data_IF_377710250751
#
_entry.id   IF_377710250751
#
_cell.length_a   1.000
_cell.length_b   1.000
_cell.length_c   1.000
_cell.angle_alpha   90.00
_cell.angle_beta   90.00
_cell.angle_gamma   90.00
#
_symmetry.space_group_name_H-M   'P 1'
#
loop_
_entity.id
_entity.type
_entity.pdbx_description
1 polymer ?
#
# COMPACT_ATOMS: atom_id res chain seq x y z
N UNK A 1 4.94 12.76 -59.60
CA UNK A 1 5.21 12.80 -58.18
C UNK A 1 3.98 11.51 -57.71
N UNK A 2 4.01 10.99 -56.82
CA UNK A 2 3.15 9.77 -56.55
C UNK A 2 3.13 9.45 -54.83
N UNK A 3 2.32 9.18 -53.97
CA UNK A 3 2.45 9.33 -52.71
C UNK A 3 2.59 7.76 -52.32
N UNK A 4 3.44 7.05 -51.70
CA UNK A 4 3.29 5.80 -50.96
C UNK A 4 2.30 5.83 -49.72
N UNK A 5 1.35 5.34 -49.77
CA UNK A 5 0.37 4.76 -49.04
C UNK A 5 0.97 3.50 -47.85
N UNK A 6 1.94 4.04 -46.87
CA UNK A 6 2.63 2.95 -46.13
C UNK A 6 1.18 2.87 -44.84
N UNK A 7 0.37 2.00 -45.12
CA UNK A 7 -0.88 1.29 -44.37
C UNK A 7 -0.17 1.34 -42.44
N UNK A 8 -0.29 1.87 -41.74
CA UNK A 8 0.05 1.70 -40.32
C UNK A 8 -1.17 1.17 -39.68
N UNK A 9 -1.06 -0.33 -39.21
CA UNK A 9 -1.67 -1.21 -38.74
C UNK A 9 -1.93 -0.90 -37.40
N UNK A 10 -3.32 0.61 -36.53
CA UNK A 10 -3.16 0.65 -35.36
C UNK A 10 -3.60 -0.65 -34.70
N UNK A 11 -2.62 -0.56 -34.17
CA UNK A 11 -3.43 -1.63 -32.39
C UNK A 11 -3.36 -1.40 -31.32
N UNK A 12 -5.35 -1.73 -31.38
CA UNK A 12 -5.69 -0.57 -30.02
C UNK A 12 -5.10 -1.39 -28.70
N UNK A 13 -4.39 -0.30 -27.95
CA UNK A 13 -4.36 -0.62 -26.46
C UNK A 13 -5.49 -0.28 -25.74
N UNK A 14 -6.54 -0.72 -26.13
CA UNK A 14 -7.58 0.10 -25.46
C UNK A 14 -8.08 -1.03 -23.86
N UNK A 15 -7.05 -1.13 -22.94
CA UNK A 15 -6.91 -2.34 -22.02
C UNK A 15 -6.62 -2.08 -20.73
N UNK A 16 -6.15 -0.60 -20.44
CA UNK A 16 -5.84 0.45 -19.00
C UNK A 16 -6.78 0.75 -18.10
N UNK A 17 -7.80 1.04 -18.18
CA UNK A 17 -8.79 1.85 -17.77
C UNK A 17 -10.56 1.09 -17.87
N UNK A 18 -10.37 -0.46 -17.28
CA UNK A 18 -11.41 -1.13 -17.77
C UNK A 18 -12.10 -1.48 -15.95
N UNK A 19 -13.37 -1.09 -15.35
CA UNK A 19 -14.04 -1.78 -14.57
C UNK A 19 -13.38 -2.92 -13.96
N UNK A 20 -13.09 -3.54 -12.82
CA UNK A 20 -13.22 -5.10 -12.69
C UNK A 20 -14.43 -5.50 -12.67
N UNK A 21 -14.93 -6.88 -12.60
CA UNK A 21 -16.38 -7.31 -12.33
C UNK A 21 -16.21 -7.79 -11.09
N UNK A 22 -17.86 -7.76 -10.53
CA UNK A 22 -18.23 -7.70 -8.67
C UNK A 22 -17.23 -9.47 -8.66
N UNK A 23 -17.23 -10.02 -9.48
CA UNK A 23 -16.88 -11.80 -9.29
C UNK A 23 -15.32 -11.61 -9.33
N UNK A 24 -14.56 -10.74 -10.10
CA UNK A 24 -12.97 -10.58 -9.80
C UNK A 24 -12.65 -9.77 -8.82
N UNK A 25 -13.80 -8.92 -8.17
CA UNK A 25 -13.24 -8.05 -7.02
C UNK A 25 -13.54 -9.20 -5.64
N UNK A 26 -14.69 -9.53 -5.97
CA UNK A 26 -15.26 -10.99 -4.75
C UNK A 26 -14.16 -11.88 -4.44
N UNK A 27 -13.30 -12.52 -5.63
CA UNK A 27 -12.27 -13.29 -5.73
C UNK A 27 -11.24 -12.52 -5.38
N UNK A 28 -10.62 -11.65 -5.22
CA UNK A 28 -9.58 -10.95 -5.12
C UNK A 28 -9.54 -10.07 -3.93
N UNK A 29 -10.72 -9.91 -3.36
CA UNK A 29 -10.59 -9.43 -1.51
C UNK A 29 -10.57 -10.59 -0.76
N UNK A 30 -11.31 -11.93 -0.90
CA UNK A 30 -11.17 -13.12 -0.35
C UNK A 30 -9.76 -13.28 -0.13
N UNK A 31 -8.80 -13.75 -1.70
CA UNK A 31 -7.91 -14.08 -1.35
C UNK A 31 -6.69 -13.13 -0.41
N UNK A 32 -6.41 -11.66 -0.11
CA UNK A 32 -5.98 -10.55 0.45
C UNK A 32 -6.68 -10.89 1.81
N UNK A 33 -7.84 -11.30 2.29
CA UNK A 33 -8.66 -11.49 3.37
C UNK A 33 -7.86 -12.71 3.89
N UNK A 34 -7.95 -14.04 3.43
CA UNK A 34 -7.32 -14.99 3.87
C UNK A 34 -5.79 -15.37 3.96
N UNK A 35 -5.41 -14.44 3.31
CA UNK A 35 -3.39 -13.69 3.50
C UNK A 35 -3.42 -12.56 4.56
N UNK A 36 -3.92 -11.93 4.98
CA UNK A 36 -4.41 -11.61 6.47
C UNK A 36 -4.71 -12.36 7.38
N UNK A 37 -5.88 -12.82 7.43
CA UNK A 37 -6.46 -13.87 8.11
C UNK A 37 -5.15 -15.23 8.92
N UNK A 38 -4.42 -15.51 7.98
CA UNK A 38 -3.24 -16.64 7.99
C UNK A 38 -2.00 -15.22 8.84
N UNK A 39 -1.80 -13.94 8.45
CA UNK A 39 -0.79 -13.64 9.19
C UNK A 39 -1.05 -13.36 10.33
N UNK A 40 -2.25 -12.31 10.47
CA UNK A 40 -3.04 -12.13 12.09
C UNK A 40 -2.63 -13.26 13.11
N UNK A 41 -3.28 -14.69 12.83
CA UNK A 41 -3.33 -15.96 13.25
C UNK A 41 -1.56 -15.95 13.56
N UNK A 42 -0.67 -15.24 13.30
CA UNK A 42 0.83 -15.94 13.38
C UNK A 42 1.27 -14.88 14.40
N UNK A 43 0.55 -13.95 14.30
CA UNK A 43 0.66 -12.80 15.25
C UNK A 43 -1.03 -12.06 16.45
N UNK A 44 -1.21 -13.27 17.08
CA UNK A 44 -2.20 -12.91 17.64
C UNK A 44 -2.20 -11.85 19.07
N UNK A 45 -2.88 -10.73 18.63
CA UNK A 45 -3.33 -9.83 20.06
C UNK A 45 -4.03 -8.85 19.34
N UNK A 46 -5.20 -8.43 20.34
CA UNK A 46 -6.49 -7.35 20.31
C UNK A 46 -7.20 -6.89 19.23
N UNK A 47 -8.16 -6.26 19.48
CA UNK A 47 -9.23 -5.70 18.56
C UNK A 47 -9.94 -4.06 18.80
N UNK A 48 -10.92 -3.43 18.65
CA UNK A 48 -11.84 -3.80 17.70
C UNK A 48 -12.48 -2.25 17.58
N UNK A 49 -13.39 -2.04 16.79
CA UNK A 49 -15.01 -2.85 16.72
C UNK A 49 -15.95 -2.22 15.54
N UNK A 50 -17.31 -1.99 15.43
CA UNK A 50 -17.96 -1.52 14.42
C UNK A 50 -18.48 0.28 15.32
N UNK A 51 -19.72 1.10 14.24
CA UNK A 51 -19.93 1.01 12.80
C UNK A 51 -20.31 2.23 12.38
N UNK A 52 -20.93 2.88 11.37
CA UNK A 52 -22.17 3.40 10.61
C UNK A 52 -21.47 4.32 9.46
N UNK A 53 -23.27 3.93 8.43
CA UNK A 53 -23.07 5.01 7.52
C UNK A 53 -23.97 5.98 7.36
N UNK A 54 -24.43 6.97 6.02
CA UNK A 54 -24.24 6.40 4.50
C UNK A 54 -24.28 7.38 3.63
N UNK A 55 -23.84 7.02 2.48
CA UNK A 55 -24.13 8.11 1.26
C UNK A 55 -23.08 9.68 0.87
N UNK A 56 -23.16 9.73 -0.40
CA UNK A 56 -23.64 9.67 -2.09
C UNK A 56 -22.81 9.19 -2.99
N UNK A 57 -23.39 8.76 -4.08
CA UNK A 57 -22.85 8.45 -5.06
C UNK A 57 -22.43 9.14 -6.15
N UNK A 58 -21.50 9.75 -6.87
CA UNK A 58 -20.88 10.66 -7.88
C UNK A 58 -20.31 9.95 -8.75
N UNK A 59 -20.79 9.92 -9.93
CA UNK A 59 -20.23 9.54 -11.41
C UNK A 59 -18.25 9.91 -11.00
N UNK A 60 -17.65 8.86 -11.03
CA UNK A 60 -16.08 9.17 -10.27
C UNK A 60 -15.33 8.58 -11.09
N UNK A 61 -14.30 9.66 -11.62
CA UNK A 61 -13.12 9.49 -12.01
C UNK A 61 -11.87 8.44 -12.13
N UNK A 62 -12.45 7.47 -10.73
CA UNK A 62 -11.33 6.94 -9.97
C UNK A 62 -11.90 5.71 -10.47
N UNK A 63 -12.02 4.76 -11.64
CA UNK A 63 -12.65 3.76 -11.70
C UNK A 63 -12.32 2.45 -11.06
N UNK A 64 -11.04 2.33 -10.48
CA UNK A 64 -11.08 1.26 -9.78
C UNK A 64 -11.11 0.45 -8.44
N UNK A 65 -10.58 1.95 -7.62
CA UNK A 65 -10.67 2.26 -6.20
C UNK A 65 -12.76 2.33 -6.16
N UNK A 66 -13.41 2.89 -6.82
CA UNK A 66 -15.06 2.66 -7.13
C UNK A 66 -15.76 1.62 -7.24
N UNK A 67 -14.64 1.14 -8.33
CA UNK A 67 -15.24 -0.31 -8.76
C UNK A 67 -15.25 -1.56 -7.12
N UNK A 68 -14.27 -1.30 -6.61
CA UNK A 68 -13.54 -1.59 -5.10
C UNK A 68 -15.20 -1.00 -3.88
N UNK A 69 -15.09 0.19 -3.70
CA UNK A 69 -16.51 0.31 -2.77
C UNK A 69 -17.52 0.31 -3.25
N UNK A 70 -18.50 0.46 -4.79
CA UNK A 70 -19.28 -0.09 -5.40
C UNK A 70 -19.57 -1.67 -5.17
N UNK A 71 -18.76 -2.74 -4.66
CA UNK A 71 -19.29 -4.17 -4.75
C UNK A 71 -19.33 -3.93 -3.38
N UNK A 72 -18.68 -3.42 -2.02
CA UNK A 72 -18.44 -3.53 -0.50
C UNK A 72 -18.41 -2.48 -0.24
N UNK A 73 -19.11 -1.89 0.20
CA UNK A 73 -18.06 -0.83 1.41
C UNK A 73 -17.22 -0.81 2.28
N UNK A 74 -17.05 -2.15 2.85
CA UNK A 74 -15.89 -2.60 3.38
C UNK A 74 -14.53 -2.51 2.91
N UNK A 75 -14.87 -3.14 1.14
CA UNK A 75 -13.83 -2.90 0.98
C UNK A 75 -12.44 -2.25 0.66
N UNK A 76 -12.04 -1.01 0.88
CA UNK A 76 -11.39 0.22 0.99
C UNK A 76 -10.87 -0.76 2.62
N UNK A 77 -11.94 -0.79 3.31
CA UNK A 77 -11.37 -1.18 4.99
C UNK A 77 -10.40 -2.49 5.27
N UNK A 78 -11.04 -3.60 4.17
CA UNK A 78 -10.58 -4.61 4.18
C UNK A 78 -8.71 -4.79 3.29
N UNK A 79 -9.06 -3.82 2.35
CA UNK A 79 -7.65 -3.76 1.23
C UNK A 79 -6.65 -2.90 1.92
N UNK A 80 -6.99 -1.50 2.89
CA UNK A 80 -5.76 -0.65 3.35
C UNK A 80 -5.82 -0.10 4.79
N UNK A 81 -6.88 -0.90 5.20
CA UNK A 81 -7.16 -0.70 7.19
C UNK A 81 -7.50 1.11 7.42
N UNK A 82 -8.23 1.55 6.12
CA UNK A 82 -8.68 2.85 5.92
C UNK A 82 -10.19 2.68 5.52
N UNK A 83 -11.00 3.50 6.57
CA UNK A 83 -12.47 3.80 6.62
C UNK A 83 -12.17 4.58 4.69
N UNK A 84 -13.31 4.66 4.49
CA UNK A 84 -13.75 5.50 2.53
C UNK A 84 -13.65 7.01 3.28
N UNK A 85 -13.71 7.19 4.16
CA UNK A 85 -13.76 8.99 4.82
C UNK A 85 -12.07 9.05 5.55
N UNK A 86 -11.60 8.15 6.02
CA UNK A 86 -10.06 7.78 6.47
C UNK A 86 -8.81 8.15 5.29
N UNK A 87 -9.98 7.33 4.18
CA UNK A 87 -8.98 7.43 2.37
C UNK A 87 -8.84 8.50 1.79
N UNK A 88 -9.88 9.40 1.66
CA UNK A 88 -10.61 10.97 1.36
C UNK A 88 -9.68 11.66 2.00
N UNK A 89 -9.80 11.77 3.58
CA UNK A 89 -9.21 12.63 4.04
C UNK A 89 -7.50 12.32 3.76
N UNK A 90 -6.87 11.44 3.94
CA UNK A 90 -5.52 11.15 3.67
C UNK A 90 -5.41 11.99 1.94
N UNK A 91 -5.71 11.37 0.84
CA UNK A 91 -5.87 11.41 -0.46
C UNK A 91 -6.04 13.51 -0.32
N UNK A 92 -7.40 14.09 0.26
CA UNK A 92 -6.88 15.01 0.28
C UNK A 92 -5.87 16.50 0.52
N UNK A 93 -5.17 15.43 1.49
CA UNK A 93 -3.85 16.29 1.55
C UNK A 93 -2.63 15.46 0.74
N UNK A 94 -2.73 14.42 -0.11
CA UNK A 94 -1.37 14.36 -0.94
C UNK A 94 -2.11 14.36 -2.61
N UNK A 95 -3.29 15.17 -2.76
CA UNK A 95 -3.50 14.70 -3.72
C UNK A 95 -2.86 16.11 -4.72
N UNK A 96 -2.45 17.05 -3.85
CA UNK A 96 -1.69 18.17 -4.68
C UNK A 96 -0.13 17.93 -5.33
N UNK A 97 0.40 17.35 -4.03
CA UNK A 97 1.55 17.10 -4.48
C UNK A 97 1.95 15.98 -5.44
N UNK A 98 1.05 15.43 -5.83
CA UNK A 98 0.69 13.88 -6.50
C UNK A 98 0.95 14.75 -7.56
N UNK A 99 -0.55 15.73 -8.09
CA UNK A 99 -0.89 15.88 -9.27
C UNK A 99 0.40 17.47 -10.04
N UNK A 100 0.94 17.71 -8.73
CA UNK A 100 2.33 18.01 -9.29
C UNK A 100 3.33 17.12 -9.79
N UNK A 101 4.40 16.36 -8.81
CA UNK A 101 5.45 15.22 -9.13
C UNK A 101 4.71 14.12 -10.05
N UNK A 102 3.59 13.59 -10.22
CA UNK A 102 3.43 12.56 -10.89
C UNK A 102 3.17 12.47 -11.80
N UNK A 103 3.61 11.73 -13.07
CA UNK A 103 3.21 11.69 -14.13
C UNK A 103 3.53 12.69 -15.37
N UNK A 104 4.66 13.48 -14.73
CA UNK A 104 5.35 14.71 -15.46
C UNK A 104 6.26 14.24 -16.36
N UNK A 105 6.50 15.19 -16.82
CA UNK A 105 8.23 15.28 -17.83
C UNK A 105 7.90 14.28 -19.37
N UNK A 106 8.72 14.27 -19.87
CA UNK A 106 9.03 13.39 -20.71
C UNK A 106 8.83 12.09 -21.07
N UNK A 107 7.65 11.57 -21.34
CA UNK A 107 7.84 9.37 -21.93
C UNK A 107 6.78 9.28 -22.00
N UNK A 108 6.12 8.09 -21.81
CA UNK A 108 5.55 7.10 -22.00
C UNK A 108 4.84 7.61 -20.53
N UNK A 109 3.85 8.37 -20.27
CA UNK A 109 2.79 8.69 -18.97
C UNK A 109 1.72 6.85 -18.51
N UNK A 110 1.78 7.35 -17.32
CA UNK A 110 0.84 6.13 -16.68
C UNK A 110 -0.72 6.32 -17.46
N UNK A 111 -1.29 5.56 -17.42
CA UNK A 111 -2.69 5.53 -18.22
C UNK A 111 -3.84 5.59 -16.65
N UNK A 112 -3.02 5.05 -15.53
CA UNK A 112 -3.89 5.00 -14.46
C UNK A 112 -3.76 6.27 -13.35
N UNK A 113 -5.44 7.05 -12.92
CA UNK A 113 -5.65 7.93 -12.11
C UNK A 113 -4.76 7.66 -11.36
N UNK A 114 -4.05 8.90 -10.84
CA UNK A 114 -3.33 9.42 -9.20
C UNK A 114 -3.83 7.96 -8.30
N UNK A 115 -5.47 8.91 -7.46
CA UNK A 115 -5.77 8.26 -7.06
C UNK A 115 -6.26 6.56 -6.39
N UNK A 116 -5.90 5.86 -7.95
CA UNK A 116 -6.27 4.67 -8.31
C UNK A 116 -4.67 4.13 -7.76
N UNK A 117 -4.18 5.14 -8.37
CA UNK A 117 -2.50 4.41 -7.82
C UNK A 117 -1.73 4.61 -6.36
N UNK A 118 -2.41 5.47 -6.31
CA UNK A 118 -2.40 5.67 -4.53
C UNK A 118 -3.11 4.62 -3.78
N UNK A 119 -4.15 3.83 -4.21
CA UNK A 119 -5.49 3.01 -3.63
C UNK A 119 -4.28 1.59 -3.64
N UNK A 120 -3.34 1.28 -4.56
CA UNK A 120 -3.07 0.12 -4.60
C UNK A 120 -1.51 0.23 -4.46
N UNK A 121 -0.59 1.17 -3.87
CA UNK A 121 -0.11 1.42 -3.35
C UNK A 121 0.23 1.22 -1.91
N UNK A 122 -1.40 1.88 -1.27
CA UNK A 122 -1.53 1.02 -0.11
C UNK A 122 -2.06 -0.01 0.28
N UNK A 123 -2.53 -0.42 -0.45
CA UNK A 123 -3.14 -2.14 -1.08
C UNK A 123 -1.75 -3.16 -0.58
N UNK A 124 -0.35 -2.82 -1.43
CA UNK A 124 0.65 -3.30 -1.71
C UNK A 124 1.37 -3.27 0.25
N UNK A 125 1.23 -2.08 0.55
CA UNK A 125 1.88 -1.67 1.83
C UNK A 125 1.18 -2.84 2.89
N UNK A 126 -0.24 -2.92 2.94
CA UNK A 126 -0.77 -3.35 4.26
C UNK A 126 -0.53 -5.06 3.95
N UNK A 127 -0.58 -5.36 2.54
CA UNK A 127 -1.04 -7.18 2.15
C UNK A 127 0.83 -7.76 1.94
N UNK A 128 1.98 -6.78 2.41
CA UNK A 128 3.27 -7.11 2.28
C UNK A 128 3.39 -8.60 1.98
N UNK A 129 3.40 -8.76 0.64
CA UNK A 129 3.40 -10.12 0.01
C UNK A 129 3.97 -10.25 -2.06
N UNK A 130 3.87 -11.28 -2.12
CA UNK A 130 4.58 -10.96 -3.57
C UNK A 130 3.73 -10.69 -4.48
N UNK A 131 4.46 -10.08 -5.30
CA UNK A 131 4.30 -8.85 -6.57
C UNK A 131 3.44 -9.66 -7.07
N UNK A 132 3.09 -10.75 -7.76
CA UNK A 132 2.47 -11.70 -8.61
C UNK A 132 0.61 -11.39 -8.25
N UNK A 133 0.62 -11.92 -6.68
CA UNK A 133 -0.91 -11.73 -5.85
C UNK A 133 -1.46 -10.74 -5.64
N UNK A 134 -0.68 -9.26 -5.37
CA UNK A 134 -1.17 -8.18 -5.54
C UNK A 134 -1.54 -7.53 -6.68
N UNK A 135 -0.58 -7.77 -7.86
CA UNK A 135 -0.99 -7.61 -9.45
C UNK A 135 -2.01 -7.96 -9.85
N UNK A 136 -2.54 -10.02 -9.69
CA UNK A 136 -3.32 -10.40 -10.32
C UNK A 136 -4.85 -9.66 -10.17
N UNK A 137 -4.60 -9.15 -8.54
CA UNK A 137 -6.12 -8.29 -8.64
C UNK A 137 -6.65 -7.71 -9.03
N UNK A 138 -5.40 -6.39 -9.41
CA UNK A 138 -5.46 -5.15 -10.16
C UNK A 138 -5.52 -5.59 -11.46
N UNK A 139 -5.54 -6.79 -12.07
CA UNK A 139 -4.98 -7.51 -13.42
C UNK A 139 -4.22 -6.69 -13.82
N UNK A 140 -3.12 -6.57 -13.31
CA UNK A 140 -1.95 -5.85 -13.90
C UNK A 140 -0.82 -7.18 -14.17
N UNK A 141 -0.16 -7.01 -15.22
CA UNK A 141 1.30 -7.96 -15.31
C UNK A 141 2.16 -7.51 -14.30
N UNK A 142 2.95 -8.58 -13.38
CA UNK A 142 3.46 -8.13 -12.42
C UNK A 142 4.53 -7.24 -12.44
N UNK A 143 5.99 -7.66 -13.18
CA UNK A 143 6.32 -6.52 -13.51
C UNK A 143 6.35 -4.69 -14.12
N UNK A 144 4.93 -4.85 -14.50
CA UNK A 144 4.45 -3.60 -14.99
C UNK A 144 3.49 -3.31 -13.52
N UNK A 145 2.75 -3.69 -12.19
CA UNK A 145 2.77 -3.39 -11.36
C UNK A 145 3.48 -2.90 -10.20
N UNK A 146 4.96 -3.42 -10.19
CA UNK A 146 5.85 -3.74 -9.85
C UNK A 146 6.50 -2.28 -10.00
N UNK A 147 7.10 -1.66 -11.11
CA UNK A 147 7.88 -0.45 -11.23
C UNK A 147 6.34 0.22 -11.24
N UNK A 148 5.43 0.48 -11.50
CA UNK A 148 4.14 1.36 -11.28
C UNK A 148 4.29 1.77 -9.87
N UNK A 149 4.14 0.77 -8.99
CA UNK A 149 3.82 0.83 -7.10
C UNK A 149 5.14 1.83 -6.96
N UNK A 150 6.56 1.29 -7.03
CA UNK A 150 7.45 1.81 -6.46
C UNK A 150 7.90 3.28 -6.90
N UNK A 151 7.49 3.26 -8.32
CA UNK A 151 8.22 4.88 -8.91
C UNK A 151 6.74 5.98 -8.23
N UNK A 152 5.71 5.40 -8.52
CA UNK A 152 4.69 6.30 -7.19
C UNK A 152 5.20 6.55 -6.11
N UNK A 153 5.55 5.41 -5.09
CA UNK A 153 6.38 5.21 -3.75
C UNK A 153 7.09 6.35 -3.89
N UNK A 154 8.12 6.31 -4.72
CA UNK A 154 9.22 7.55 -4.62
C UNK A 154 8.97 8.78 -4.97
N UNK A 155 7.64 8.92 -5.40
CA UNK A 155 7.36 9.90 -5.69
C UNK A 155 6.80 11.00 -4.18
N UNK A 156 5.70 9.97 -3.12
CA UNK A 156 4.69 10.55 -2.14
C UNK A 156 5.74 9.93 -0.73
N UNK A 157 7.03 9.28 -0.69
CA UNK A 157 7.56 8.64 0.41
C UNK A 157 8.12 9.93 0.52
N UNK A 158 9.00 10.77 0.52
CA UNK A 158 9.60 11.90 1.14
C UNK A 158 8.35 12.97 1.75
N UNK A 159 7.28 13.41 0.92
CA UNK A 159 5.97 14.29 1.54
C UNK A 159 5.53 13.72 2.51
N UNK A 160 5.09 12.07 2.38
CA UNK A 160 4.60 11.53 3.62
C UNK A 160 5.22 11.64 5.07
N UNK A 161 6.63 11.36 4.73
CA UNK A 161 7.61 11.78 5.44
C UNK A 161 7.44 13.00 6.64
N UNK A 162 7.74 14.05 5.84
CA UNK A 162 8.09 15.28 6.06
C UNK A 162 6.47 15.82 6.88
N UNK A 163 5.36 15.67 6.08
CA UNK A 163 4.08 15.93 6.71
C UNK A 163 3.83 15.54 7.94
N UNK A 164 4.06 13.81 7.76
CA UNK A 164 3.53 12.92 9.03
C UNK A 164 4.38 13.17 10.00
N UNK A 165 5.57 12.98 9.32
CA UNK A 165 6.57 12.16 10.43
C UNK A 165 7.62 13.79 11.09
N UNK A 166 8.25 14.60 10.43
CA UNK A 166 9.14 15.27 10.05
C UNK A 166 8.63 16.88 11.23
N UNK A 167 7.80 16.96 10.81
CA UNK A 167 6.66 18.52 10.50
C UNK A 167 5.89 18.10 11.83
N UNK A 168 5.15 17.04 12.05
CA UNK A 168 4.78 16.26 13.65
C UNK A 168 5.76 16.60 14.80
N UNK A 169 6.77 15.98 14.36
CA UNK A 169 7.52 15.88 15.78
C UNK A 169 8.31 17.30 15.82
N UNK A 170 8.67 18.26 15.09
CA UNK A 170 8.96 19.25 15.61
C UNK A 170 7.51 20.53 15.80
N UNK A 171 6.60 19.78 16.12
CA UNK A 171 4.62 21.01 16.63
C UNK A 171 4.53 20.04 17.84
N UNK A 172 5.06 18.75 18.20
CA UNK A 172 5.11 18.62 19.46
C UNK A 172 6.29 17.74 20.03
N UNK A 173 7.32 18.55 20.40
CA UNK A 173 8.69 18.21 20.88
C UNK A 173 7.98 16.49 22.25
N UNK A 174 9.91 15.96 22.28
CA UNK A 174 9.61 15.11 23.91
C UNK A 174 8.80 15.94 25.03
N UNK A 175 9.41 17.03 25.08
CA UNK A 175 9.16 17.78 25.84
C UNK A 175 7.90 18.22 26.06
N UNK A 176 7.23 18.53 25.31
CA UNK A 176 5.68 18.89 25.25
C UNK A 176 4.84 18.03 25.44
N UNK A 177 5.23 16.77 24.78
CA UNK A 177 4.31 15.21 25.23
C UNK A 177 4.38 15.17 26.69
N UNK A 178 5.99 15.21 27.76
CA UNK A 178 5.88 14.68 28.73
C UNK A 178 4.63 15.55 29.86
N UNK A 179 5.18 16.69 29.26
CA UNK A 179 4.59 17.77 30.36
C UNK A 179 3.18 17.84 30.29
N UNK A 180 2.87 17.84 28.95
CA UNK A 180 1.33 17.17 28.93
C UNK A 180 0.88 15.68 29.36
N UNK A 181 1.28 14.92 29.28
CA UNK A 181 0.80 13.65 30.05
C UNK A 181 0.48 12.31 29.32
N UNK A 182 0.96 12.55 27.38
CA UNK A 182 0.92 11.98 26.27
C UNK A 182 2.02 11.18 25.74
N UNK A 183 2.57 10.69 26.91
CA UNK A 183 3.57 9.36 27.06
C UNK A 183 3.15 8.23 27.10
N UNK A 184 3.43 6.87 26.16
CA UNK A 184 3.19 5.82 26.81
C UNK A 184 3.99 5.30 27.69
N UNK A 185 3.31 4.08 28.97
CA UNK A 185 3.40 3.95 30.17
C UNK A 185 5.20 3.50 30.23
N UNK A 186 5.21 2.49 29.11
CA UNK A 186 6.05 1.58 29.26
C UNK A 186 7.18 2.15 28.28
N UNK A 187 6.88 3.03 27.28
CA UNK A 187 7.92 3.61 26.27
C UNK A 187 7.88 5.09 26.01
N UNK A 188 8.26 6.01 27.36
CA UNK A 188 8.13 7.63 27.57
C UNK A 188 8.87 8.32 26.21
N UNK A 189 9.63 7.76 25.28
CA UNK A 189 10.05 8.43 24.30
C UNK A 189 10.03 8.36 23.09
N UNK A 190 9.42 7.05 22.44
CA UNK A 190 8.83 6.52 20.99
C UNK A 190 7.18 7.96 21.60
N UNK A 191 6.95 8.21 19.76
CA UNK A 191 5.09 8.65 19.40
C UNK A 191 4.76 8.07 18.79
N UNK A 192 5.52 7.01 17.72
CA UNK A 192 5.24 6.08 16.69
C UNK A 192 6.42 5.17 17.19
N UNK A 193 6.37 4.04 16.19
CA UNK A 193 7.11 3.05 15.95
C UNK A 193 7.83 3.37 14.26
N UNK A 194 8.58 4.40 14.64
CA UNK A 194 9.53 4.64 13.90
C UNK A 194 10.10 3.55 13.30
N UNK A 195 11.22 3.31 14.24
CA UNK A 195 12.49 2.26 14.34
C UNK A 195 11.50 0.59 14.58
N UNK A 196 10.52 0.05 13.49
CA UNK A 196 10.36 -1.12 13.55
C UNK A 196 11.74 -1.56 12.99
N UNK A 197 12.91 -2.03 13.66
CA UNK A 197 13.84 -2.53 12.78
C UNK A 197 13.43 -3.87 13.22
N UNK A 198 13.49 -4.46 11.70
CA UNK A 198 13.23 -6.02 11.60
C UNK A 198 14.33 -6.54 12.03
N UNK A 199 14.33 -7.19 13.15
CA UNK A 199 16.21 -7.40 13.93
C UNK A 199 16.47 -8.11 12.33
N UNK A 200 17.77 -8.20 12.07
CA UNK A 200 18.60 -9.48 10.63
C UNK A 200 18.48 -10.27 12.24
N UNK A 201 18.24 -11.67 12.05
CA UNK A 201 18.52 -13.11 13.27
C UNK A 201 19.66 -12.94 13.18
N UNK A 202 20.14 -12.11 14.52
CA UNK A 202 21.74 -12.53 14.98
C UNK A 202 22.22 -13.85 14.95
N UNK A 203 23.32 -13.66 13.27
CA UNK A 203 23.64 -15.02 13.72
C UNK A 203 24.33 -15.57 14.64
N UNK A 204 23.93 -16.67 15.32
CA UNK A 204 24.57 -17.35 16.42
C UNK A 204 26.28 -17.23 16.06
N UNK A 205 26.91 -16.59 17.33
CA UNK A 205 28.66 -17.21 17.12
C UNK A 205 28.91 -18.32 17.91
N UNK A 206 29.92 -18.75 17.29
CA UNK A 206 30.15 -20.22 17.43
C UNK A 206 30.34 -20.85 16.24
N UNK A 207 31.11 -22.47 16.45
CA UNK A 207 31.22 -23.16 14.93
C UNK A 207 30.16 -23.44 13.90
N UNK A 208 30.43 -23.97 13.30
CA UNK A 208 28.86 -24.14 11.98
C UNK A 208 28.02 -25.33 12.84
N UNK A 209 28.92 -26.43 13.61
CA UNK A 209 27.68 -27.23 13.79
C UNK A 209 27.12 -26.42 15.04
N UNK A 210 27.47 -25.64 15.51
CA UNK A 210 26.08 -25.17 16.11
C UNK A 210 25.26 -24.15 15.92
N UNK A 211 25.55 -23.07 15.27
CA UNK A 211 24.75 -22.31 13.59
C UNK A 211 23.37 -23.16 13.19
N UNK A 212 23.64 -24.70 13.13
CA UNK A 212 23.09 -25.58 12.00
C UNK A 212 21.68 -25.58 13.11
N UNK A 213 21.51 -25.56 14.32
CA UNK A 213 20.86 -25.92 15.42
C UNK A 213 19.55 -24.91 14.90
N UNK A 214 20.05 -23.72 14.62
CA UNK A 214 19.23 -22.55 14.43
C UNK A 214 18.81 -22.10 13.52
N UNK A 215 19.31 -22.83 12.34
CA UNK A 215 18.78 -22.76 10.46
C UNK A 215 17.13 -23.06 10.52
N UNK A 216 16.77 -22.37 9.96
CA UNK A 216 15.66 -22.21 9.34
C UNK A 216 15.35 -22.52 7.68
N UNK A 217 15.37 -24.33 7.64
CA UNK A 217 15.60 -24.45 5.93
C UNK A 217 14.37 -24.01 5.18
N UNK A 218 13.18 -23.56 5.79
CA UNK A 218 11.56 -22.99 5.00
C UNK A 218 12.08 -21.70 4.52
N UNK A 219 12.91 -20.81 5.41
CA UNK A 219 13.25 -19.20 5.72
C UNK A 219 14.32 -18.51 4.76
N UNK A 220 15.76 -20.08 4.90
CA UNK A 220 16.88 -19.87 4.54
C UNK A 220 17.67 -18.63 5.05
N UNK A 221 17.45 -18.65 6.72
CA UNK A 221 17.64 -17.94 7.73
C UNK A 221 18.18 -18.26 8.92
N UNK A 222 18.87 -17.77 10.14
CA UNK A 222 19.62 -18.53 11.12
C UNK A 222 18.97 -17.74 12.23
N UNK A 223 17.76 -18.12 12.84
CA UNK A 223 17.47 -17.57 13.92
C UNK A 223 16.83 -18.22 15.37
N UNK A 224 16.84 -17.90 16.38
CA UNK A 224 16.52 -18.16 18.01
C UNK A 224 14.71 -18.56 17.72
N UNK A 225 15.33 -19.96 18.64
CA UNK A 225 14.43 -20.90 18.44
C UNK A 225 13.83 -20.38 20.17
#
# INVERSE_FOLDING_TARGET
>A
MAPSQRSTRRGSARAANRSLSPQDIAHGVSVLTQLDTHRQAAGASAASLCLVEPEDEVDSPCPIYHSFRTSDPENPSRLINFSHHEFERLWSQVRMHISENWNVGRGRKCEQTPKNVFFMVLTVLKHCGKWDVVASIFRFKTGAFQKMILSFAGVIAPFLYDRFVASVANKFTMEQLVLGGNTFDHHPYPRYATDVTFQQSNMPSGKMKERASYYSAKHHLHGHK
#
